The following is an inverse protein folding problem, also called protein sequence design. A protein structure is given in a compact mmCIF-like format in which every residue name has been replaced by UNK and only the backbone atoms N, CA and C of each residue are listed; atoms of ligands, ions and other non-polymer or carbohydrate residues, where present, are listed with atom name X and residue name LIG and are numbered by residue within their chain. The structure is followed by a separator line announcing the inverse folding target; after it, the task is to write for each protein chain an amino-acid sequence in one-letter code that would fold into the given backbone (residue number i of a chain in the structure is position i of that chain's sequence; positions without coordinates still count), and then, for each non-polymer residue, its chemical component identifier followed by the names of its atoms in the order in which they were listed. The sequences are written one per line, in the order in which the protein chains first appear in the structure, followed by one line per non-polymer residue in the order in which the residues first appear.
data_IF_320211654720
#
_entry.id   IF_320211654720
#
_cell.length_a   1.000
_cell.length_b   1.000
_cell.length_c   1.000
_cell.angle_alpha   90.00
_cell.angle_beta   90.00
_cell.angle_gamma   90.00
#
_symmetry.space_group_name_H-M   'P 1'
#
loop_
_entity.id
_entity.type
_entity.pdbx_description
1 polymer ?
#
# COMPACT_ATOMS: atom_id res chain seq x y z
N UNK A 1 3.90 19.89 5.20
CA UNK A 1 3.68 18.45 3.79
C UNK A 1 3.99 19.33 2.68
N UNK A 2 4.65 18.19 2.16
CA UNK A 2 4.96 19.21 0.68
C UNK A 2 3.90 18.86 -0.63
N UNK A 3 3.65 19.79 -0.95
CA UNK A 3 2.75 19.38 -1.89
C UNK A 3 2.89 19.27 -3.50
N UNK A 4 2.33 18.10 -4.04
CA UNK A 4 2.09 17.54 -5.51
C UNK A 4 2.27 19.13 -6.15
N UNK A 5 3.59 20.08 -6.32
CA UNK A 5 3.43 21.09 -7.35
C UNK A 5 3.58 21.32 -8.66
N UNK A 6 3.08 22.10 -9.26
CA UNK A 6 3.37 22.66 -11.02
C UNK A 6 2.90 24.47 -11.35
N UNK A 7 3.12 25.01 -11.47
CA UNK A 7 2.69 26.48 -11.75
C UNK A 7 1.51 26.55 -12.73
N UNK A 8 0.41 27.03 -11.57
CA UNK A 8 -0.85 26.88 -11.74
C UNK A 8 -1.31 27.76 -13.35
N UNK A 9 -0.30 28.75 -13.93
CA UNK A 9 0.03 29.44 -14.86
C UNK A 9 0.40 28.57 -16.26
N UNK A 10 0.93 27.65 -16.17
CA UNK A 10 1.96 26.82 -16.99
C UNK A 10 1.21 25.02 -17.32
N UNK A 11 0.04 24.85 -16.30
CA UNK A 11 -0.05 23.58 -16.33
C UNK A 11 -1.27 23.26 -16.13
N UNK A 12 -2.04 22.64 -16.95
CA UNK A 12 -3.66 22.66 -16.73
C UNK A 12 -3.83 21.28 -16.20
N UNK A 13 -2.71 20.40 -15.65
CA UNK A 13 -2.58 18.89 -14.88
C UNK A 13 -3.49 19.20 -14.25
N UNK A 14 -4.45 17.49 -13.59
CA UNK A 14 -5.29 17.35 -12.51
C UNK A 14 -4.26 17.31 -11.83
N UNK A 15 -4.84 16.75 -10.70
CA UNK A 15 -3.96 16.53 -9.41
C UNK A 15 -3.71 14.99 -9.74
N UNK A 16 -4.26 13.96 -10.15
CA UNK A 16 -3.88 12.63 -10.07
C UNK A 16 -2.68 12.83 -11.63
N UNK A 17 -2.59 13.52 -12.42
CA UNK A 17 -2.13 14.05 -13.50
C UNK A 17 -0.30 14.40 -12.64
N UNK A 18 -0.38 15.45 -11.98
CA UNK A 18 0.62 15.96 -11.00
C UNK A 18 1.51 15.03 -9.85
N UNK A 19 0.36 14.23 -9.32
CA UNK A 19 0.69 12.97 -8.64
C UNK A 19 1.72 12.09 -9.05
N UNK A 20 1.61 11.78 -10.28
CA UNK A 20 1.70 10.53 -11.56
C UNK A 20 3.14 10.88 -11.04
N UNK A 21 3.60 11.79 -12.09
CA UNK A 21 4.94 12.76 -12.27
C UNK A 21 5.58 12.90 -10.94
N UNK A 22 5.42 13.40 -9.88
CA UNK A 22 5.41 13.63 -8.73
C UNK A 22 6.46 11.86 -8.29
N UNK A 23 5.80 11.22 -8.10
CA UNK A 23 6.02 9.70 -8.23
C UNK A 23 6.97 9.02 -8.54
N UNK A 24 6.68 9.22 -9.96
CA UNK A 24 7.39 8.86 -11.16
C UNK A 24 8.71 9.42 -10.74
N UNK A 25 9.26 10.74 -10.58
CA UNK A 25 10.42 11.44 -10.14
C UNK A 25 10.79 11.52 -8.98
N UNK A 26 10.07 11.04 -8.26
CA UNK A 26 10.69 10.95 -6.32
C UNK A 26 11.76 10.14 -6.18
N UNK A 27 12.39 10.38 -5.41
CA UNK A 27 13.43 9.71 -4.25
C UNK A 27 12.18 9.07 -3.63
N UNK A 28 12.84 7.68 -3.67
CA UNK A 28 12.21 6.50 -2.81
C UNK A 28 12.96 6.56 -1.44
N UNK A 29 12.40 6.61 -0.39
CA UNK A 29 12.55 6.09 0.95
C UNK A 29 12.43 4.92 1.63
N UNK A 30 13.95 4.77 2.62
CA UNK A 30 13.36 2.95 2.84
C UNK A 30 13.35 2.91 4.18
N UNK A 31 12.37 2.38 4.76
CA UNK A 31 12.11 2.43 6.31
C UNK A 31 12.32 0.68 6.53
N UNK A 32 12.98 0.59 8.05
CA UNK A 32 13.60 -0.19 8.44
C UNK A 32 12.77 -0.47 9.92
N UNK A 33 12.00 -2.39 10.02
CA UNK A 33 11.26 -2.46 11.07
C UNK A 33 12.37 -3.31 11.99
N UNK A 34 12.68 -2.98 12.87
CA UNK A 34 13.81 -3.74 14.06
C UNK A 34 13.01 -4.73 14.59
N UNK A 35 11.53 -4.67 14.34
CA UNK A 35 11.48 -6.21 15.44
C UNK A 35 10.95 -7.19 14.78
N UNK A 36 10.55 -7.31 13.47
CA UNK A 36 10.30 -8.33 12.54
C UNK A 36 11.11 -7.98 11.20
N UNK A 37 12.29 -7.26 11.06
CA UNK A 37 13.21 -6.96 10.42
C UNK A 37 13.27 -7.26 8.97
N UNK A 38 12.06 -6.44 8.74
CA UNK A 38 11.77 -6.16 7.26
C UNK A 38 12.05 -4.23 6.64
N UNK A 39 12.00 -4.70 5.24
CA UNK A 39 11.88 -3.19 5.29
C UNK A 39 10.94 -2.62 4.13
N UNK A 40 10.53 -1.52 3.81
CA UNK A 40 9.65 -1.38 2.85
C UNK A 40 10.62 0.18 2.42
N UNK A 41 9.78 0.69 1.09
CA UNK A 41 10.26 1.66 0.22
C UNK A 41 9.48 2.30 -0.09
N UNK A 42 9.02 3.86 0.27
CA UNK A 42 7.90 4.47 0.37
C UNK A 42 8.14 5.89 -0.26
N UNK A 43 7.31 6.92 -1.00
CA UNK A 43 8.21 8.38 -1.78
C UNK A 43 8.50 8.86 -0.41
N UNK A 44 9.52 9.82 -1.27
CA UNK A 44 10.32 10.44 0.40
C UNK A 44 9.37 11.90 0.27
N UNK A 45 7.99 11.88 -0.36
CA UNK A 45 7.12 13.31 -0.10
C UNK A 45 6.06 12.78 0.70
N UNK A 46 6.19 11.10 1.14
CA UNK A 46 4.87 10.57 1.95
C UNK A 46 5.13 10.98 3.39
N UNK A 47 4.60 11.31 4.43
CA UNK A 47 4.56 11.66 5.40
C UNK A 47 4.60 10.11 6.43
N UNK A 48 5.67 9.94 6.82
CA UNK A 48 5.52 8.84 8.07
C UNK A 48 4.92 9.26 8.89
N UNK A 49 3.84 8.33 9.61
CA UNK A 49 3.32 8.57 10.91
C UNK A 49 4.15 8.03 12.03
N UNK A 50 4.45 8.48 13.07
CA UNK A 50 5.44 8.40 13.96
C UNK A 50 5.16 6.91 14.75
N UNK A 51 6.98 6.56 14.52
CA UNK A 51 6.55 5.21 15.24
C UNK A 51 5.65 5.29 16.79
N UNK A 52 5.68 5.78 17.51
CA UNK A 52 5.20 6.14 19.10
C UNK A 52 3.41 5.92 18.61
N UNK A 53 2.63 6.18 17.32
CA UNK A 53 1.41 6.02 16.98
C UNK A 53 1.14 4.63 16.39
N UNK A 54 2.40 3.53 16.00
CA UNK A 54 1.81 2.30 15.53
C UNK A 54 2.04 1.18 16.68
N UNK A 55 0.93 0.41 16.47
CA UNK A 55 1.48 -1.02 16.60
C UNK A 55 2.88 -1.43 16.30
N UNK A 56 3.31 -2.42 17.22
CA UNK A 56 4.34 -3.41 17.04
C UNK A 56 5.07 -3.68 15.51
N UNK A 57 5.95 -3.63 14.79
CA UNK A 57 5.65 -4.09 13.45
C UNK A 57 5.25 -3.23 12.35
N UNK A 58 4.18 -2.38 12.77
CA UNK A 58 3.68 -1.87 11.59
C UNK A 58 4.15 -0.71 11.38
N UNK A 59 4.06 0.36 10.14
CA UNK A 59 4.46 1.44 9.74
C UNK A 59 3.60 2.15 8.69
N UNK A 60 3.53 3.46 8.52
CA UNK A 60 2.45 4.27 7.28
C UNK A 60 3.02 5.40 7.26
N UNK A 61 3.01 5.32 5.77
CA UNK A 61 3.26 6.23 4.75
C UNK A 61 2.07 6.74 4.19
N UNK A 62 1.91 8.72 4.10
CA UNK A 62 0.78 8.95 3.74
C UNK A 62 1.11 10.02 3.02
N UNK A 63 0.13 10.20 1.94
CA UNK A 63 0.15 11.50 1.12
C UNK A 63 -1.26 11.80 1.00
N UNK A 64 -1.41 13.39 1.73
CA UNK A 64 -2.44 13.92 1.41
C UNK A 64 -2.87 15.44 0.64
N UNK A 65 -3.68 15.20 -0.13
CA UNK A 65 -3.83 17.11 -0.53
C UNK A 65 -4.90 17.06 -1.45
N UNK A 66 -5.99 18.36 -0.76
CA UNK A 66 -6.94 18.52 -1.09
C UNK A 66 -8.30 17.39 -0.87
N UNK A 67 -9.26 16.30 -1.39
CA UNK A 67 -9.56 15.38 -1.00
C UNK A 67 -8.78 14.00 -1.70
N UNK A 68 -7.48 14.33 -1.96
CA UNK A 68 -7.19 12.94 -2.05
C UNK A 68 -6.34 12.42 -0.91
N UNK A 69 -6.45 11.37 -0.84
CA UNK A 69 -5.25 10.80 0.51
C UNK A 69 -5.04 9.67 -0.27
N UNK A 70 -3.64 9.04 -0.32
CA UNK A 70 -2.83 7.64 -0.77
C UNK A 70 -2.11 7.57 0.90
N UNK A 71 -2.79 5.62 1.41
CA UNK A 71 -1.88 5.50 2.71
C UNK A 71 -1.57 3.89 2.17
N UNK A 72 -0.27 3.91 2.51
CA UNK A 72 0.59 2.97 2.56
C UNK A 72 0.88 2.58 3.85
N UNK A 73 0.50 1.00 4.18
CA UNK A 73 0.72 0.45 5.69
C UNK A 73 0.87 -0.89 5.15
N UNK A 74 2.19 -1.27 6.24
CA UNK A 74 2.70 -2.49 6.68
C UNK A 74 2.24 -2.39 7.87
N UNK A 75 2.50 -4.39 8.32
CA UNK A 75 2.19 -4.77 9.48
C UNK A 75 2.28 -6.28 8.90
N UNK A 76 2.62 -6.80 10.60
CA UNK A 76 2.65 -7.98 10.50
C UNK A 76 1.64 -9.29 11.26
N UNK A 77 1.11 -10.10 10.51
CA UNK A 77 -0.20 -10.88 11.48
C UNK A 77 0.42 -12.66 11.42
N UNK A 78 -0.04 -12.89 12.41
CA UNK A 78 0.74 -14.32 12.34
C UNK A 78 -0.46 -15.19 12.08
N UNK A 79 0.14 -16.91 11.55
CA UNK A 79 -0.33 -17.60 10.85
C UNK A 79 -0.23 -18.70 11.72
N UNK A 80 -0.93 -18.64 12.59
CA UNK A 80 -0.77 -19.81 13.40
C UNK A 80 -1.60 -21.21 13.10
N UNK A 81 -2.58 -21.36 12.36
CA UNK A 81 -2.92 -22.37 11.72
C UNK A 81 -1.94 -23.16 10.09
N UNK A 82 -1.01 -22.27 10.01
CA UNK A 82 -0.26 -22.28 9.31
C UNK A 82 -0.79 -22.57 7.40
N UNK A 83 -1.73 -21.58 7.55
CA UNK A 83 -2.64 -21.55 6.35
C UNK A 83 -0.89 -21.48 5.30
N UNK A 84 -1.66 -22.59 3.87
CA UNK A 84 -0.46 -22.58 2.66
C UNK A 84 -0.84 -20.95 1.70
N UNK A 85 -0.03 -20.68 1.22
CA UNK A 85 -0.64 -19.81 0.15
C UNK A 85 -1.83 -19.61 -0.40
N UNK A 86 -2.28 -20.63 -0.95
CA UNK A 86 -3.65 -20.60 -1.18
C UNK A 86 -4.58 -20.63 -0.32
N UNK A 87 -4.72 -21.43 0.90
CA UNK A 87 -5.55 -20.90 1.83
C UNK A 87 -5.62 -19.73 2.25
N UNK A 88 -4.68 -19.12 2.49
CA UNK A 88 -4.24 -18.03 2.97
C UNK A 88 -5.35 -16.60 1.83
N UNK A 89 -4.80 -16.82 0.99
CA UNK A 89 -5.28 -16.28 -0.43
C UNK A 89 -6.59 -15.92 -0.60
N UNK A 90 -7.65 -17.25 -0.49
CA UNK A 90 -9.05 -17.51 -0.17
C UNK A 90 -9.28 -16.57 1.03
N UNK A 91 -8.95 -16.81 2.11
CA UNK A 91 -9.47 -16.46 3.39
C UNK A 91 -9.85 -14.94 3.24
N UNK A 92 -7.83 -14.05 2.89
CA UNK A 92 -8.28 -13.27 2.98
C UNK A 92 -8.91 -12.41 1.80
N UNK A 93 -9.01 -13.07 0.70
CA UNK A 93 -9.46 -12.72 -0.64
C UNK A 93 -11.06 -12.22 0.04
N UNK A 94 -11.56 -13.35 1.10
CA UNK A 94 -13.30 -13.34 1.36
C UNK A 94 -13.29 -12.18 1.90
N UNK A 95 -12.47 -12.06 3.31
CA UNK A 95 -12.74 -10.96 4.34
C UNK A 95 -12.54 -9.68 3.34
N UNK A 96 -11.43 -9.10 2.52
CA UNK A 96 -11.48 -7.67 2.12
C UNK A 96 -12.60 -7.86 0.72
N UNK A 97 -13.33 -8.67 0.44
CA UNK A 97 -14.02 -8.30 -0.86
C UNK A 97 -13.37 -8.57 -1.99
N UNK A 98 -12.28 -8.79 -2.06
CA UNK A 98 -11.01 -8.88 -2.95
C UNK A 98 -11.75 -8.99 -4.90
N UNK A 99 -11.89 -8.22 -5.58
CA UNK A 99 -11.76 -8.68 -6.78
C UNK A 99 -11.36 -9.28 -7.89
N UNK A 100 -9.90 -9.09 -7.56
CA UNK A 100 -8.73 -9.54 -7.91
C UNK A 100 -7.67 -10.04 -7.33
N UNK A 101 -7.03 -11.26 -7.77
CA UNK A 101 -5.95 -12.23 -6.69
C UNK A 101 -5.19 -12.48 -8.07
N UNK A 102 -3.74 -12.72 -7.48
CA UNK A 102 -2.83 -13.43 -7.91
C UNK A 102 -1.95 -13.91 -6.82
N UNK A 103 -1.26 -15.13 -7.11
CA UNK A 103 -0.76 -15.58 -6.10
C UNK A 103 1.00 -16.11 -6.69
N UNK A 104 2.30 -16.13 -6.16
CA UNK A 104 3.42 -16.81 -6.19
C UNK A 104 3.77 -17.64 -5.67
N UNK A 105 5.21 -17.98 -5.12
CA UNK A 105 5.43 -18.99 -4.28
C UNK A 105 5.35 -18.85 -2.91
N UNK A 106 5.71 -17.61 -2.79
CA UNK A 106 5.36 -17.01 -1.21
C UNK A 106 4.97 -16.09 -0.79
N UNK A 107 3.81 -15.68 -1.80
CA UNK A 107 3.14 -14.42 -1.85
C UNK A 107 1.73 -14.59 -2.48
N UNK A 108 0.59 -13.74 -1.95
CA UNK A 108 -0.22 -13.47 -2.88
C UNK A 108 -0.59 -11.86 -2.94
N UNK A 109 -1.13 -11.46 -3.97
CA UNK A 109 -2.08 -10.06 -4.07
C UNK A 109 -3.19 -9.87 -4.10
N UNK A 110 -3.85 -8.94 -3.13
CA UNK A 110 -5.12 -8.78 -3.52
C UNK A 110 -5.54 -7.06 -3.73
N UNK A 111 -6.55 -7.15 -5.04
CA UNK A 111 -6.98 -6.21 -5.13
C UNK A 111 -8.43 -5.66 -4.81
N UNK A 112 -8.48 -4.72 -5.26
CA UNK A 112 -10.31 -4.15 -5.47
C UNK A 112 -10.72 -2.59 -4.90
N UNK A 113 -12.16 -2.83 -4.90
CA UNK A 113 -12.83 -1.44 -4.12
C UNK A 113 -12.42 -1.57 -2.30
N UNK A 114 -12.46 -0.90 -1.93
CA UNK A 114 -12.11 -0.72 -0.33
C UNK A 114 -13.07 -0.88 0.05
N UNK A 115 -13.77 -1.87 1.00
CA UNK A 115 -14.71 -1.83 2.16
C UNK A 115 -14.10 -2.21 3.47
N UNK A 116 -14.79 -1.31 4.28
CA UNK A 116 -14.69 -1.28 5.76
C UNK A 116 -16.14 -2.16 6.18
N UNK A 117 -16.13 -2.35 7.75
CA UNK A 117 -17.33 -2.93 8.75
C UNK A 117 -18.74 -2.49 8.17
N UNK A 118 -18.64 -1.32 7.94
CA UNK A 118 -19.82 -0.30 6.87
C UNK A 118 -20.08 -0.63 5.67
N UNK A 119 -19.45 -1.21 4.81
CA UNK A 119 -19.75 -1.93 3.79
C UNK A 119 -18.31 -1.22 2.44
N UNK A 120 -18.90 -1.26 1.51
CA UNK A 120 -18.02 -0.49 0.25
C UNK A 120 -17.89 0.89 0.35
N UNK A 121 -16.57 1.47 0.25
CA UNK A 121 -16.72 3.12 0.15
C UNK A 121 -16.13 3.17 -1.21
N UNK A 122 -17.34 3.86 -1.98
CA UNK A 122 -16.91 4.48 -2.95
C UNK A 122 -16.16 5.28 -3.38
N UNK A 123 -15.65 4.83 -4.45
CA UNK A 123 -14.66 5.84 -5.30
C UNK A 123 -12.86 5.52 -4.59
N UNK A 124 -12.77 4.36 -3.98
CA UNK A 124 -11.82 4.43 -3.22
C UNK A 124 -11.29 2.79 -3.59
N UNK A 125 -10.02 2.36 -3.68
CA UNK A 125 -9.33 1.14 -4.28
C UNK A 125 -8.02 0.62 -3.34
N UNK A 126 -7.86 -0.88 -3.19
CA UNK A 126 -6.82 -1.26 -2.19
C UNK A 126 -6.38 -2.18 -3.77
N UNK A 127 -4.68 -2.02 -2.71
CA UNK A 127 -3.93 -2.81 -3.35
C UNK A 127 -2.59 -3.86 -2.47
N UNK A 128 -3.01 -5.51 -1.92
CA UNK A 128 -2.30 -5.39 -1.17
C UNK A 128 -1.25 -6.86 -1.22
N UNK A 129 -0.45 -6.80 -0.75
CA UNK A 129 0.44 -7.94 -0.68
C UNK A 129 0.73 -8.50 0.48
N UNK A 130 0.66 -10.10 0.48
CA UNK A 130 0.98 -10.77 1.58
C UNK A 130 1.91 -11.48 0.69
N UNK A 131 2.72 -11.73 2.13
CA UNK A 131 4.10 -12.41 1.97
C UNK A 131 4.28 -13.45 3.84
N UNK A 132 4.67 -14.82 2.86
CA UNK A 132 4.50 -15.73 3.92
C UNK A 132 5.82 -15.89 4.16
N UNK A 133 6.02 -15.64 5.69
CA UNK A 133 7.76 -15.70 6.35
C UNK A 133 8.08 -16.10 7.56
N UNK A 134 8.57 -17.09 8.04
CA UNK A 134 8.85 -17.42 9.46
C UNK A 134 7.18 -17.27 10.22
N UNK A 135 6.33 -18.60 9.66
CA UNK A 135 4.76 -18.74 9.91
C UNK A 135 4.23 -17.00 10.60
N UNK A 136 4.70 -16.27 9.47
CA UNK A 136 3.92 -15.05 9.37
C UNK A 136 3.64 -14.49 8.01
N UNK A 137 2.54 -13.89 8.16
CA UNK A 137 1.91 -13.11 7.13
C UNK A 137 2.75 -11.72 7.07
N UNK A 138 3.53 -10.93 5.89
CA UNK A 138 3.76 -9.85 6.58
C UNK A 138 3.18 -9.46 4.96
N UNK A 139 2.37 -8.33 5.84
CA UNK A 139 1.26 -7.15 4.81
C UNK A 139 1.97 -5.71 4.35
N UNK A 140 2.31 -5.64 3.03
CA UNK A 140 2.28 -4.15 2.45
C UNK A 140 0.83 -4.01 1.60
N UNK A 141 0.20 -2.44 2.15
CA UNK A 141 -1.29 -2.55 1.31
C UNK A 141 -0.59 -0.77 1.35
N UNK A 142 -1.80 -0.76 -0.25
CA UNK A 142 -1.68 0.33 -0.69
C UNK A 142 -3.21 0.75 -0.80
N UNK A 143 -4.21 2.16 -0.13
CA UNK A 143 -5.28 2.16 -0.53
C UNK A 143 -5.27 3.88 -1.14
N UNK A 144 -6.16 3.56 -2.38
CA UNK A 144 -6.12 5.06 -2.92
C UNK A 144 -7.28 5.29 -3.71
N UNK A 145 -7.59 6.66 -4.08
CA UNK A 145 -9.01 6.99 -4.79
C UNK A 145 -8.83 6.03 -6.34
N UNK A 146 -9.81 6.04 -6.46
CA UNK A 146 -9.90 5.40 -8.30
C UNK A 146 -9.46 6.06 -8.94
N UNK A 147 -9.58 7.43 -9.39
CA UNK A 147 -9.12 8.57 -10.35
C UNK A 147 -7.55 8.42 -10.53
N UNK A 148 -6.84 7.82 -8.96
CA UNK A 148 -5.28 7.72 -9.01
C UNK A 148 -4.87 6.59 -9.42
N UNK A 149 -5.77 5.75 -9.98
CA UNK A 149 -5.07 3.94 -10.36
C UNK A 149 -4.08 4.29 -11.35
N UNK A 150 -4.26 5.54 -12.36
CA UNK A 150 -2.63 5.78 -13.07
C UNK A 150 -1.77 6.09 -12.31
N UNK A 151 -1.98 6.85 -11.71
CA UNK A 151 -0.96 7.77 -11.22
C UNK A 151 -0.06 6.73 -9.86
N UNK A 152 -0.49 5.55 -9.00
CA UNK A 152 -0.15 5.03 -8.46
C UNK A 152 0.59 3.91 -9.02
N UNK A 153 0.85 3.71 -10.40
CA UNK A 153 1.25 2.67 -11.01
C UNK A 153 3.11 1.89 -10.21
N UNK A 154 4.18 3.13 -10.35
CA UNK A 154 5.23 3.23 -9.32
C UNK A 154 4.54 2.24 -8.19
N UNK A 155 4.22 2.74 -7.68
CA UNK A 155 3.83 2.26 -6.13
C UNK A 155 3.56 1.11 -5.99
N UNK A 156 2.39 0.38 -7.00
CA UNK A 156 2.16 -0.75 -6.90
C UNK A 156 3.30 -1.65 -7.69
N UNK A 157 4.28 -1.25 -8.60
CA UNK A 157 5.31 -2.17 -8.85
C UNK A 157 6.44 -2.29 -7.84
N UNK A 158 6.57 -1.58 -6.62
CA UNK A 158 7.47 -1.71 -5.45
C UNK A 158 7.04 -2.53 -4.65
N UNK A 159 5.29 -2.83 -4.25
CA UNK A 159 4.91 -3.56 -3.70
C UNK A 159 4.96 -4.93 -4.62
N UNK A 160 4.46 -5.24 -5.67
CA UNK A 160 4.88 -6.37 -6.35
C UNK A 160 5.80 -6.73 -6.62
N UNK A 161 7.44 -5.97 -6.28
CA UNK A 161 8.45 -6.29 -6.10
C UNK A 161 9.33 -6.79 -4.59
N UNK A 162 8.28 -6.42 -4.15
CA UNK A 162 8.51 -6.46 -2.82
C UNK A 162 8.92 -7.23 -1.88
N UNK A 163 10.31 -7.81 -1.25
CA UNK A 163 10.08 -9.02 -0.38
C UNK A 163 11.04 -8.71 1.10
N UNK A 164 10.71 -9.78 1.75
CA UNK A 164 10.99 -9.94 3.49
C UNK A 164 12.23 -10.58 3.70
N UNK A 165 12.37 -10.93 2.85
CA UNK A 165 14.15 -11.64 3.15
C UNK A 165 14.73 -11.58 1.76
#
# INVERSE_FOLDING_TARGET
MIYVSVHEKENDQSLPQKLEQAIRLTRMKEYHDNDYDYKVRYPSFFEQTEDSLMDKGCCRFTFWQDSTEIVQTTFVVPNPDMLSIEQGMNKYADELYASHQEKGNDYFILSGTLHTDSGMIAGRRFYTKFVQHRKLWFVQSLTYPEDCEHAIQRLKQEINDWKVW
#
